data_IF_428966735902
#
_entry.id   IF_428966735902
#
_cell.length_a   1.000
_cell.length_b   1.000
_cell.length_c   1.000
_cell.angle_alpha   90.00
_cell.angle_beta   90.00
_cell.angle_gamma   90.00
#
_symmetry.space_group_name_H-M   'P 1'
#
loop_
_entity.id
_entity.type
_entity.pdbx_description
1 polymer ?
#
# COMPACT_ATOMS: atom_id res chain seq x y z
N UNK A 1 -23.82 5.23 -13.20
CA UNK A 1 -23.99 5.61 -11.51
C UNK A 1 -24.10 4.37 -10.72
N UNK A 2 -24.66 3.05 -11.53
CA UNK A 2 -24.52 2.14 -10.68
C UNK A 2 -23.15 1.59 -11.08
N UNK A 3 -22.45 1.49 -11.89
CA UNK A 3 -21.20 0.99 -12.63
C UNK A 3 -20.13 1.28 -11.39
N UNK A 4 -19.93 2.55 -11.48
CA UNK A 4 -19.55 3.76 -10.26
C UNK A 4 -19.46 3.32 -9.16
N UNK A 5 -20.66 2.88 -8.23
CA UNK A 5 -20.91 2.61 -7.46
C UNK A 5 -20.64 1.03 -6.92
N UNK A 6 -20.54 0.46 -7.92
CA UNK A 6 -19.83 -0.73 -8.19
C UNK A 6 -18.77 -1.18 -8.18
N UNK A 7 -17.77 -0.37 -8.75
CA UNK A 7 -16.44 -0.03 -8.07
C UNK A 7 -16.41 0.48 -7.48
N UNK A 8 -16.31 0.87 -6.56
CA UNK A 8 -16.12 1.65 -5.23
C UNK A 8 -16.59 0.52 -3.97
N UNK A 9 -17.10 -0.24 -4.52
CA UNK A 9 -17.94 -1.59 -3.25
C UNK A 9 -16.76 -2.76 -3.29
N UNK A 10 -15.74 -2.74 -4.70
CA UNK A 10 -14.99 -3.77 -4.74
C UNK A 10 -13.36 -3.10 -4.59
N UNK A 11 -13.45 -2.34 -3.96
CA UNK A 11 -12.00 -1.52 -3.35
C UNK A 11 -11.95 -1.64 -2.03
N UNK A 12 -10.79 -2.22 -1.92
CA UNK A 12 -10.10 -2.45 -0.24
C UNK A 12 -8.69 -1.59 -0.07
N UNK A 13 -8.66 -1.01 1.04
CA UNK A 13 -7.09 -0.79 0.99
C UNK A 13 -6.07 -1.39 2.39
N UNK A 14 -5.30 -2.15 2.33
CA UNK A 14 -4.73 -2.56 3.33
C UNK A 14 -3.81 -1.26 3.35
N UNK A 15 -3.64 -1.19 4.56
CA UNK A 15 -3.07 0.27 5.21
C UNK A 15 -1.90 -0.33 6.29
N UNK A 16 -0.83 -0.09 6.37
CA UNK A 16 0.49 -0.45 7.30
C UNK A 16 0.93 0.98 7.79
N UNK A 17 0.99 1.10 9.03
CA UNK A 17 1.88 2.26 10.03
C UNK A 17 3.03 1.65 11.03
N UNK A 18 3.85 2.22 10.17
CA UNK A 18 5.14 1.76 11.04
C UNK A 18 6.51 2.89 11.19
N UNK A 19 7.42 2.59 11.99
CA UNK A 19 8.77 4.15 12.14
C UNK A 19 9.16 2.80 11.81
N UNK A 20 10.64 3.37 10.70
CA UNK A 20 11.53 2.52 10.57
C UNK A 20 12.69 2.70 11.47
N UNK A 21 13.89 2.02 11.44
CA UNK A 21 15.18 2.50 12.74
C UNK A 21 15.63 3.71 11.42
N UNK A 22 16.41 4.74 12.09
CA UNK A 22 17.05 5.59 11.50
C UNK A 22 18.05 5.68 10.26
N UNK A 23 17.73 5.86 9.47
CA UNK A 23 18.34 6.32 8.48
C UNK A 23 18.24 5.35 7.24
N UNK A 24 16.70 4.15 7.87
CA UNK A 24 16.36 2.84 6.90
C UNK A 24 15.11 2.91 6.00
N UNK A 25 14.83 4.47 6.27
CA UNK A 25 13.54 4.75 5.12
C UNK A 25 13.99 4.42 3.94
N UNK A 26 15.00 5.26 3.27
CA UNK A 26 15.08 4.82 1.41
C UNK A 26 15.10 3.34 1.29
N UNK A 27 15.53 2.57 2.35
CA UNK A 27 16.24 1.25 2.11
C UNK A 27 14.73 0.41 2.12
N UNK A 28 14.15 0.71 3.04
CA UNK A 28 12.43 0.47 3.39
C UNK A 28 11.94 0.23 2.13
N UNK A 29 12.03 1.69 1.37
CA UNK A 29 11.21 2.31 0.60
C UNK A 29 11.62 1.35 -0.87
N UNK A 30 12.91 0.50 -1.11
CA UNK A 30 13.25 -0.06 -2.09
C UNK A 30 12.33 -1.45 -1.57
N UNK A 31 12.62 -2.04 -0.78
CA UNK A 31 11.94 -3.48 -0.51
C UNK A 31 10.77 -3.26 -1.16
N UNK A 32 10.24 -2.14 -0.02
CA UNK A 32 8.42 -1.97 -0.68
C UNK A 32 8.46 -2.12 -1.67
N UNK A 33 9.11 -1.24 -2.85
CA UNK A 33 8.66 -1.33 -4.56
C UNK A 33 8.68 -2.27 -5.05
N UNK A 34 9.81 -3.40 -4.36
CA UNK A 34 10.12 -5.02 -4.70
C UNK A 34 8.76 -5.62 -4.43
N UNK A 35 8.21 -5.58 -3.31
CA UNK A 35 7.43 -6.31 -3.21
C UNK A 35 5.89 -6.10 -3.79
N UNK A 36 5.84 -4.77 -4.34
CA UNK A 36 4.71 -4.22 -4.71
C UNK A 36 5.00 -5.04 -6.74
N UNK A 37 6.56 -5.03 -6.73
CA UNK A 37 6.18 -5.87 -8.29
C UNK A 37 5.69 -7.34 -8.52
N UNK A 38 6.21 -7.71 -7.25
CA UNK A 38 5.48 -8.63 -7.50
C UNK A 38 3.92 -9.40 -8.10
N UNK A 39 3.18 -8.34 -7.35
CA UNK A 39 1.96 -8.20 -7.03
C UNK A 39 1.12 -8.77 -8.75
N UNK A 40 0.36 -8.98 -8.93
CA UNK A 40 -0.50 -9.47 -10.47
C UNK A 40 -1.85 -9.07 -10.09
N UNK A 41 -2.83 -10.20 -9.61
CA UNK A 41 -4.35 -10.37 -9.91
C UNK A 41 -4.86 -9.88 -8.86
N UNK A 42 -5.67 -8.30 -9.01
CA UNK A 42 -6.26 -7.81 -7.96
C UNK A 42 -5.83 -6.33 -7.69
N UNK A 43 -4.78 -6.41 -7.52
CA UNK A 43 -3.97 -5.06 -7.54
C UNK A 43 -4.25 -3.78 -8.23
N UNK A 44 -4.59 -2.81 -7.44
CA UNK A 44 -5.27 -1.85 -8.07
C UNK A 44 -4.20 -0.31 -7.68
N UNK A 45 -3.24 -0.11 -7.07
CA UNK A 45 -2.04 0.43 -7.25
C UNK A 45 -1.98 0.96 -5.81
N UNK A 46 -0.69 1.20 -5.08
CA UNK A 46 -0.62 1.54 -4.01
C UNK A 46 0.66 3.07 -3.80
N UNK A 47 0.46 3.40 -2.61
CA UNK A 47 1.53 4.55 -1.81
C UNK A 47 2.10 4.09 -1.05
N UNK A 48 3.58 5.03 -0.97
CA UNK A 48 4.02 4.95 0.43
C UNK A 48 4.32 6.12 0.84
N UNK A 49 3.96 6.50 1.73
CA UNK A 49 3.68 8.22 2.94
C UNK A 49 4.71 8.40 3.73
N UNK A 50 5.51 9.33 3.49
CA UNK A 50 6.40 9.53 4.88
C UNK A 50 5.87 10.87 5.61
N UNK A 51 6.14 10.95 6.39
CA UNK A 51 5.80 11.96 7.66
C UNK A 51 7.39 12.44 7.47
N UNK A 52 7.22 14.13 6.88
CA UNK A 52 8.72 14.41 6.50
C UNK A 52 9.48 15.15 7.52
N UNK A 53 10.62 14.51 7.59
CA UNK A 53 11.81 14.56 8.15
C UNK A 53 12.10 13.47 9.34
N UNK A 54 11.43 12.46 9.17
CA UNK A 54 11.28 11.50 10.03
C UNK A 54 11.27 10.37 9.13
N UNK A 55 11.32 8.73 9.58
CA UNK A 55 11.44 7.65 9.13
C UNK A 55 10.00 7.25 9.72
N UNK A 56 9.00 7.78 9.66
CA UNK A 56 7.96 7.03 9.56
C UNK A 56 6.91 7.30 8.32
N UNK A 57 6.55 6.11 8.47
CA UNK A 57 5.79 6.23 7.08
C UNK A 57 4.08 5.27 7.14
N UNK A 58 3.69 4.94 5.99
CA UNK A 58 2.83 4.98 5.70
C UNK A 58 2.13 4.26 4.32
N UNK A 59 2.36 2.87 4.12
CA UNK A 59 2.20 2.02 3.37
C UNK A 59 0.77 1.68 3.00
N UNK A 60 -0.06 2.24 1.62
CA UNK A 60 -1.81 1.95 1.41
C UNK A 60 -1.40 1.12 -0.16
N UNK A 61 -1.94 -0.17 -0.02
CA UNK A 61 -1.89 -0.75 -1.20
C UNK A 61 -3.16 -0.83 -1.58
N UNK A 62 -4.00 -0.83 -2.42
CA UNK A 62 -5.52 -1.07 -3.03
C UNK A 62 -5.60 -2.41 -4.01
N UNK A 63 -6.55 -3.04 -3.46
CA UNK A 63 -7.32 -4.58 -4.13
C UNK A 63 -8.54 -4.51 -4.34
N UNK A 64 -8.64 -4.92 -5.31
CA UNK A 64 -10.60 -5.50 -6.02
C UNK A 64 -11.05 -6.25 -4.54
N UNK A 65 -10.52 -7.26 -4.09
CA UNK A 65 -10.41 -8.07 -2.42
C UNK A 65 -9.55 -8.75 -1.85
N UNK A 66 -9.95 -8.94 -0.84
CA UNK A 66 -9.10 -8.71 0.33
C UNK A 66 -8.47 -10.14 -0.11
N UNK A 67 -9.07 -11.07 -0.60
CA UNK A 67 -8.52 -12.25 -1.11
C UNK A 67 -7.24 -12.32 -1.68
N UNK A 68 -7.14 -11.60 -2.77
CA UNK A 68 -6.35 -11.07 -3.82
C UNK A 68 -5.03 -10.66 -3.08
N UNK A 69 -4.97 -10.05 -1.81
CA UNK A 69 -3.62 -10.05 -1.12
C UNK A 69 -2.92 -11.11 -0.67
N UNK A 70 -3.63 -11.87 -0.12
CA UNK A 70 -3.69 -13.55 0.24
C UNK A 70 -2.96 -14.29 -1.25
N UNK A 71 -3.94 -13.91 -2.37
CA UNK A 71 -2.85 -14.77 -3.52
C UNK A 71 -1.69 -14.59 -3.88
N UNK A 72 -1.32 -13.07 -3.62
CA UNK A 72 -0.44 -12.79 -3.88
C UNK A 72 0.86 -12.68 -3.10
N UNK A 73 0.98 -13.63 -1.75
CA UNK A 73 1.47 -13.83 -1.08
C UNK A 73 2.31 -14.77 -1.38
N UNK A 74 3.70 -14.87 -2.27
CA UNK A 74 4.25 -15.88 -2.88
C UNK A 74 5.87 -15.99 -2.12
N UNK A 75 6.48 -16.90 -2.26
CA UNK A 75 7.82 -16.86 -1.64
C UNK A 75 8.96 -15.57 -1.82
N UNK A 76 8.58 -14.87 -2.75
CA UNK A 76 9.46 -13.96 -3.35
C UNK A 76 9.17 -12.92 -2.15
N UNK A 77 7.66 -12.62 -2.43
CA UNK A 77 7.33 -11.32 -1.17
C UNK A 77 7.37 -11.63 0.20
N UNK A 78 7.46 -13.01 0.19
CA UNK A 78 7.47 -13.09 2.02
C UNK A 78 9.38 -12.76 2.25
N UNK A 79 10.38 -13.40 1.23
CA UNK A 79 11.35 -13.23 1.58
C UNK A 79 11.83 -11.65 1.41
N UNK A 80 10.73 -11.05 0.77
CA UNK A 80 11.00 -9.14 0.90
C UNK A 80 10.39 -9.18 2.06
N UNK A 81 9.14 -9.37 3.02
CA UNK A 81 9.29 -8.97 4.08
C UNK A 81 9.63 -9.02 5.01
N UNK A 82 10.00 -10.38 5.24
CA UNK A 82 11.43 -10.55 6.13
C UNK A 82 12.54 -9.56 6.25
N UNK A 83 12.80 -9.41 5.29
CA UNK A 83 14.34 -8.32 4.84
C UNK A 83 13.62 -6.90 5.49
N UNK A 84 12.68 -6.41 5.10
CA UNK A 84 11.75 -5.66 5.60
C UNK A 84 11.57 -5.53 7.05
N UNK A 85 11.05 -6.12 7.57
CA UNK A 85 10.87 -6.22 9.14
C UNK A 85 11.86 -5.97 10.08
N UNK A 86 13.22 -6.20 9.42
CA UNK A 86 14.58 -6.01 10.48
C UNK A 86 14.69 -4.23 10.25
N UNK A 87 13.95 -3.81 9.50
CA UNK A 87 13.67 -2.11 9.20
C UNK A 87 13.25 -1.34 10.37
N UNK A 88 11.86 -1.86 10.81
CA UNK A 88 11.24 -1.71 11.60
C UNK A 88 11.64 -1.55 12.73
N UNK A 89 11.40 -0.42 13.55
CA UNK A 89 11.55 -0.23 15.11
C UNK A 89 10.68 -1.16 16.16
N UNK A 90 9.77 -1.44 15.65
CA UNK A 90 9.03 -2.38 16.04
C UNK A 90 7.55 -2.79 15.03
N UNK A 91 7.44 -4.44 14.89
CA UNK A 91 6.29 -4.47 13.73
C UNK A 91 5.12 -3.35 13.26
N UNK A 92 5.12 -3.19 12.40
CA UNK A 92 4.12 -2.19 12.27
C UNK A 92 2.65 -2.44 12.28
N UNK A 93 1.41 -1.36 12.49
CA UNK A 93 0.25 -1.77 12.77
C UNK A 93 -0.54 -2.11 11.11
N UNK A 94 -1.25 -3.02 11.12
CA UNK A 94 -1.85 -2.81 9.87
C UNK A 94 -3.39 -2.95 9.60
N UNK A 95 -4.31 -2.91 9.04
CA UNK A 95 -5.88 -2.71 9.05
C UNK A 95 -6.18 -2.52 7.52
N UNK A 96 -7.37 -3.44 7.35
CA UNK A 96 -8.12 -3.43 6.10
C UNK A 96 -8.90 -2.12 6.39
N UNK A 97 -9.19 -1.35 5.27
CA UNK A 97 -10.54 -0.76 4.78
C UNK A 97 -10.92 -0.95 3.75
N UNK A 98 -12.40 -0.78 3.41
CA UNK A 98 -13.31 -0.17 2.74
C UNK A 98 -12.85 1.18 1.98
N UNK A 99 -12.81 0.88 0.70
CA UNK A 99 -12.70 2.34 -0.07
C UNK A 99 -14.47 3.11 -0.03
N UNK A 100 -14.70 4.04 0.61
CA UNK A 100 -15.95 3.85 0.94
C UNK A 100 -16.49 5.46 -0.57
N UNK A 101 -15.31 6.14 -0.93
CA UNK A 101 -15.22 6.82 -1.44
C UNK A 101 -14.19 7.45 -1.96
N UNK A 102 -14.04 8.08 -3.81
CA UNK A 102 -13.10 8.02 -4.57
C UNK A 102 -13.50 8.81 -5.46
N UNK A 103 -12.76 10.48 -4.95
CA UNK A 103 -13.37 11.60 -5.70
C UNK A 103 -11.62 12.00 -6.81
N UNK A 104 -11.87 11.39 -8.43
CA UNK A 104 -11.05 11.77 -8.81
C UNK A 104 -10.31 13.37 -9.29
N UNK A 105 -9.65 13.69 -9.64
CA UNK A 105 -9.30 15.30 -9.46
C UNK A 105 -10.04 15.48 -11.22
N UNK A 106 -10.91 16.71 -11.39
CA UNK A 106 -11.20 17.60 -12.32
C UNK A 106 -9.91 17.50 -13.11
N UNK A 107 -10.72 17.53 -15.04
CA UNK A 107 -9.71 17.78 -15.89
C UNK A 107 -9.28 19.11 -15.76
N UNK A 108 -10.64 19.99 -15.64
CA UNK A 108 -10.48 21.32 -15.21
C UNK A 108 -9.42 21.84 -14.40
N UNK A 109 -9.34 21.41 -13.25
CA UNK A 109 -8.91 21.80 -12.24
C UNK A 109 -7.53 21.29 -12.78
N UNK A 110 -6.84 20.16 -13.28
CA UNK A 110 -5.65 19.69 -13.64
C UNK A 110 -4.97 21.14 -14.46
N UNK A 111 -6.34 21.65 -15.13
CA UNK A 111 -5.42 22.46 -16.61
C UNK A 111 -4.92 23.83 -15.97
N UNK A 112 -5.71 24.33 -14.77
CA UNK A 112 -5.95 25.74 -13.52
C UNK A 112 -4.40 26.00 -13.06
#
# INVERSE_FOLDING_TARGET
MSEFLDFLKHKYAYVAIGEFKPGKFEEAQQLYEEAISTYTHGFQGAYMLREPGTDKGIAVIFWDHIEDMEDNQNEAYQQILEKMSHLFVKPPTTTFYEVSSQIPPSVEKAEE
#
